data_IF_247935872072
#
_entry.id   IF_247935872072
#
_cell.length_a   1.000
_cell.length_b   1.000
_cell.length_c   1.000
_cell.angle_alpha   90.00
_cell.angle_beta   90.00
_cell.angle_gamma   90.00
#
_symmetry.space_group_name_H-M   'P 1'
#
loop_
_entity.id
_entity.type
_entity.pdbx_description
1 polymer ?
#
# COMPACT_ATOMS: atom_id res chain seq x y z
N UNK A 1 -17.85 -8.77 -3.91
CA UNK A 1 -16.42 -8.31 -3.47
C UNK A 1 -16.51 -8.19 -2.33
N UNK A 2 -16.99 -7.74 -1.16
CA UNK A 2 -17.44 -7.85 0.46
C UNK A 2 -17.24 -9.48 0.64
N UNK A 3 -17.84 -10.65 0.12
CA UNK A 3 -17.41 -11.62 0.06
C UNK A 3 -16.24 -12.13 -0.30
N UNK A 4 -15.54 -11.95 -1.23
CA UNK A 4 -14.18 -11.73 -1.86
C UNK A 4 -13.07 -11.46 -0.53
N UNK A 5 -12.99 -10.81 0.50
CA UNK A 5 -11.99 -10.42 1.12
C UNK A 5 -12.10 -11.32 2.64
N UNK A 6 -13.28 -12.28 2.91
CA UNK A 6 -13.04 -12.30 4.21
C UNK A 6 -12.36 -14.13 4.43
N UNK A 7 -11.75 -13.90 5.87
CA UNK A 7 -11.53 -15.28 5.72
C UNK A 7 -11.98 -16.68 5.63
N UNK A 8 -11.28 -17.36 4.30
CA UNK A 8 -12.25 -18.52 4.41
C UNK A 8 -11.98 -19.55 5.44
N UNK A 9 -13.41 -20.28 5.44
CA UNK A 9 -13.52 -21.54 6.55
C UNK A 9 -12.58 -21.96 6.32
N UNK A 10 -11.87 -22.49 7.91
CA UNK A 10 -11.07 -23.43 8.17
C UNK A 10 -9.59 -22.92 7.73
N UNK A 11 -9.02 -21.89 6.96
CA UNK A 11 -7.96 -20.94 6.84
C UNK A 11 -7.60 -20.56 7.73
N UNK A 12 -6.18 -20.45 8.03
CA UNK A 12 -5.33 -19.40 8.63
C UNK A 12 -4.89 -18.11 8.28
N UNK A 13 -5.15 -17.40 9.17
CA UNK A 13 -5.66 -15.83 9.45
C UNK A 13 -3.83 -14.84 8.68
N UNK A 14 -2.70 -15.67 9.64
CA UNK A 14 -1.47 -15.25 8.93
C UNK A 14 -1.13 -15.61 7.26
N UNK A 15 -2.00 -16.73 6.91
CA UNK A 15 -1.71 -17.51 5.57
C UNK A 15 -2.56 -16.20 4.71
N UNK A 16 -3.71 -16.34 5.09
CA UNK A 16 -4.82 -15.12 4.55
C UNK A 16 -4.29 -13.94 3.85
N UNK A 17 -3.56 -13.37 5.14
CA UNK A 17 -2.66 -11.99 5.51
C UNK A 17 -1.92 -11.70 4.62
N UNK A 18 -0.95 -12.96 4.21
CA UNK A 18 0.01 -12.93 3.42
C UNK A 18 0.14 -12.96 2.38
N UNK A 19 -1.04 -13.97 1.76
CA UNK A 19 -1.15 -13.74 0.51
C UNK A 19 -1.79 -12.69 -0.03
N UNK A 20 -2.59 -12.09 0.46
CA UNK A 20 -3.15 -10.38 -0.03
C UNK A 20 -2.68 -9.32 0.21
N UNK A 21 -1.49 -9.35 1.01
CA UNK A 21 -0.58 -8.53 1.02
C UNK A 21 0.42 -8.01 -0.09
N UNK A 22 0.68 -9.45 -0.18
CA UNK A 22 1.97 -9.99 -1.56
C UNK A 22 1.07 -9.49 -2.89
N UNK A 23 -0.17 -9.82 -2.96
CA UNK A 23 -0.90 -9.33 -4.23
C UNK A 23 -1.34 -7.68 -4.25
N UNK A 24 -1.47 -7.28 -3.32
CA UNK A 24 -1.84 -5.68 -3.32
C UNK A 24 -0.40 -5.00 -3.74
N UNK A 25 0.61 -5.41 -3.01
CA UNK A 25 1.53 -5.06 -2.83
C UNK A 25 1.81 -5.17 -4.63
N UNK A 26 2.05 -6.52 -5.60
CA UNK A 26 2.20 -6.45 -6.76
C UNK A 26 1.55 -5.87 -7.43
N UNK A 27 -0.20 -5.87 -7.20
CA UNK A 27 -0.84 -4.74 -8.25
C UNK A 27 -0.15 -3.55 -8.04
N UNK A 28 -0.40 -2.78 -7.19
CA UNK A 28 -0.09 -1.27 -6.63
C UNK A 28 1.51 -0.99 -7.23
N UNK A 29 2.81 -2.05 -7.71
CA UNK A 29 4.03 -2.33 -8.15
C UNK A 29 3.54 -1.83 -10.11
N UNK A 30 2.70 -2.39 -10.53
CA UNK A 30 2.22 -2.43 -11.77
C UNK A 30 1.78 -1.21 -11.74
N UNK A 31 0.77 -0.84 -10.80
CA UNK A 31 -0.21 0.63 -11.38
C UNK A 31 0.90 1.61 -11.04
N UNK A 32 1.44 1.48 -10.57
CA UNK A 32 2.66 2.51 -10.14
C UNK A 32 3.70 2.70 -11.22
N UNK A 33 4.48 1.57 -12.04
CA UNK A 33 5.40 1.56 -12.90
C UNK A 33 4.34 1.98 -14.26
N UNK A 34 3.16 2.24 -14.43
CA UNK A 34 2.73 2.96 -15.73
C UNK A 34 2.37 4.24 -15.63
N UNK A 35 3.15 5.22 -14.29
CA UNK A 35 3.28 6.54 -14.24
C UNK A 35 4.66 7.07 -14.22
N UNK A 36 5.37 5.75 -13.73
CA UNK A 36 6.75 6.45 -13.36
C UNK A 36 7.39 7.53 -13.54
N UNK A 37 7.23 7.06 -15.32
CA UNK A 37 7.67 8.69 -15.85
C UNK A 37 7.04 10.17 -15.54
N UNK A 38 6.29 10.24 -15.06
CA UNK A 38 5.60 11.29 -14.89
C UNK A 38 5.87 11.86 -13.31
N UNK A 39 5.95 10.84 -12.76
CA UNK A 39 6.80 11.05 -11.01
C UNK A 39 8.12 11.22 -11.33
N UNK A 40 8.27 12.66 -11.05
CA UNK A 40 9.88 13.01 -10.98
C UNK A 40 10.38 13.38 -9.94
N UNK A 41 11.53 13.98 -8.90
CA UNK A 41 11.84 15.09 -8.18
C UNK A 41 11.28 16.63 -8.60
N UNK A 42 11.46 16.77 -9.76
CA UNK A 42 11.07 18.11 -10.36
C UNK A 42 9.21 18.05 -10.19
N UNK A 43 8.36 17.38 -10.81
CA UNK A 43 7.24 17.28 -10.36
C UNK A 43 6.57 17.04 -8.96
N UNK A 44 6.72 16.21 -8.48
CA UNK A 44 6.76 15.51 -7.18
C UNK A 44 7.23 15.94 -5.79
N UNK A 45 8.01 17.17 -5.74
CA UNK A 45 9.72 17.24 -4.77
C UNK A 45 9.46 16.31 -3.55
N UNK A 46 8.27 16.23 -3.04
CA UNK A 46 7.99 16.32 -1.54
C UNK A 46 6.55 14.48 -1.38
N UNK A 47 7.23 13.92 -0.98
CA UNK A 47 6.21 12.33 -1.39
C UNK A 47 5.00 13.18 -0.41
N UNK A 48 3.55 13.86 -0.79
CA UNK A 48 2.53 13.98 -0.14
C UNK A 48 1.02 13.45 -0.80
N UNK A 49 0.05 13.59 -0.17
CA UNK A 49 -1.57 13.21 -0.72
C UNK A 49 -2.28 14.58 -0.24
N UNK A 50 -2.09 15.62 -1.40
CA UNK A 50 -2.91 16.56 -1.71
C UNK A 50 -1.76 17.36 -0.60
N UNK A 51 -2.10 18.93 -0.22
CA UNK A 51 -1.54 19.95 0.60
C UNK A 51 -2.16 19.95 2.02
N UNK A 52 -2.54 18.65 2.23
CA UNK A 52 -2.76 18.50 4.48
C UNK A 52 -1.50 17.52 4.58
N UNK A 53 -1.78 16.37 3.67
CA UNK A 53 -0.40 15.45 4.08
C UNK A 53 0.63 15.12 3.52
N UNK A 54 1.80 15.06 4.59
CA UNK A 54 3.26 14.95 3.39
C UNK A 54 4.04 13.42 4.67
N UNK A 55 4.13 12.86 4.19
CA UNK A 55 4.99 11.61 4.68
C UNK A 55 6.90 11.73 4.35
N UNK A 56 6.87 11.58 5.45
CA UNK A 56 8.55 11.38 5.73
C UNK A 56 9.19 9.93 6.19
N UNK A 57 10.21 9.73 5.41
CA UNK A 57 11.01 8.52 5.21
C UNK A 57 11.88 8.12 6.54
N UNK A 58 11.88 7.39 6.97
CA UNK A 58 12.25 6.77 7.98
C UNK A 58 12.55 5.23 8.07
N UNK A 59 13.87 4.86 7.56
CA UNK A 59 14.33 3.49 7.90
C UNK A 59 15.41 2.64 7.98
N UNK A 60 15.66 2.21 8.86
CA UNK A 60 17.26 1.38 9.21
C UNK A 60 18.27 2.83 9.11
N UNK A 61 19.63 2.21 9.14
CA UNK A 61 20.40 2.71 9.68
C UNK A 61 21.09 4.24 8.82
N UNK A 62 20.43 3.62 7.28
CA UNK A 62 20.91 5.06 6.23
C UNK A 62 19.67 6.04 6.54
N UNK A 63 18.59 6.11 7.26
CA UNK A 63 17.64 6.75 7.42
C UNK A 63 17.47 6.73 8.84
N UNK A 64 18.15 7.40 10.03
CA UNK A 64 17.89 7.00 10.99
C UNK A 64 17.00 8.61 11.62
N UNK A 65 16.54 8.95 11.13
CA UNK A 65 15.65 10.02 11.11
C UNK A 65 14.77 10.22 10.63
N UNK A 66 13.25 10.97 10.63
CA UNK A 66 12.43 11.07 9.57
C UNK A 66 13.19 12.19 8.33
N UNK A 67 13.19 12.24 7.05
CA UNK A 67 13.51 13.18 6.34
C UNK A 67 12.36 13.34 5.30
N UNK A 68 12.42 14.38 4.40
CA UNK A 68 11.95 14.73 3.32
C UNK A 68 12.21 14.41 1.74
N UNK A 69 11.61 13.61 1.30
CA UNK A 69 12.33 12.67 -0.15
C UNK A 69 11.35 12.97 -1.26
N UNK A 70 11.88 13.73 -2.37
CA UNK A 70 11.02 12.89 -3.85
C UNK A 70 10.16 12.25 -3.68
N UNK A 71 8.64 12.14 -4.32
CA UNK A 71 7.50 10.90 -4.35
C UNK A 71 8.46 9.70 -5.00
N UNK A 72 8.68 9.79 -5.66
CA UNK A 72 9.59 8.49 -6.72
C UNK A 72 10.87 8.26 -5.89
N UNK A 73 11.39 8.55 -4.98
CA UNK A 73 12.56 8.40 -4.15
C UNK A 73 12.19 7.58 -2.67
N UNK A 74 11.10 8.17 -2.16
CA UNK A 74 9.94 7.62 -1.31
C UNK A 74 9.20 6.36 -1.85
N UNK A 75 8.62 6.45 -3.01
CA UNK A 75 8.20 5.02 -3.46
C UNK A 75 8.82 3.94 -3.47
N UNK A 76 9.93 4.34 -4.75
CA UNK A 76 11.28 3.48 -4.37
C UNK A 76 11.77 2.59 -3.33
N UNK A 77 12.35 3.28 -2.10
CA UNK A 77 12.76 3.06 -1.40
C UNK A 77 11.46 2.10 -0.48
N UNK A 78 10.42 2.85 -0.53
CA UNK A 78 9.22 1.51 0.11
C UNK A 78 8.94 0.39 -0.73
N UNK A 79 8.84 0.07 -1.90
CA UNK A 79 8.87 -0.82 -2.45
C UNK A 79 10.48 -1.84 -2.42
N UNK A 80 10.87 -1.29 -2.29
CA UNK A 80 12.75 -2.04 -2.22
C UNK A 80 12.36 -2.64 -0.52
N UNK A 81 12.09 -1.97 0.31
CA UNK A 81 11.27 -1.89 1.38
C UNK A 81 10.02 -3.31 1.88
N UNK A 82 9.32 -3.32 0.83
CA UNK A 82 8.08 -4.34 1.05
C UNK A 82 8.85 -5.41 0.71
N UNK A 83 9.87 -5.47 -0.46
CA UNK A 83 10.26 -6.51 -0.94
C UNK A 83 10.98 -7.33 0.00
N UNK A 84 12.00 -6.31 0.06
CA UNK A 84 12.87 -7.25 1.71
C UNK A 84 11.81 -7.61 2.84
N UNK A 85 10.74 -7.47 3.31
CA UNK A 85 9.70 -7.87 4.15
C UNK A 85 9.28 -9.12 3.58
N UNK A 86 8.68 -8.93 2.16
CA UNK A 86 8.28 -10.59 1.58
C UNK A 86 9.23 -11.57 1.56
N UNK A 87 11.03 -11.28 0.93
CA UNK A 87 11.54 -11.93 0.86
C UNK A 87 11.98 -12.90 2.03
N UNK A 88 11.75 -12.16 2.95
CA UNK A 88 12.24 -12.41 4.22
C UNK A 88 11.69 -13.80 4.75
N UNK A 89 12.13 -14.98 4.79
CA UNK A 89 11.53 -16.31 5.18
C UNK A 89 11.13 -16.19 6.83
N UNK A 90 11.84 -14.88 8.00
CA UNK A 90 11.54 -15.45 9.09
C UNK A 90 10.46 -14.07 9.49
N UNK A 91 9.42 -13.61 8.22
CA UNK A 91 8.40 -12.98 8.49
C UNK A 91 7.66 -13.54 7.50
N UNK A 92 7.87 -14.14 6.63
CA UNK A 92 6.74 -14.70 5.37
C UNK A 92 7.53 -16.05 5.15
N UNK A 93 7.36 -16.95 6.19
CA UNK A 93 7.68 -18.45 5.73
C UNK A 93 6.91 -18.53 4.15
N UNK A 94 8.00 -19.67 3.83
CA UNK A 94 7.41 -20.19 1.85
C UNK A 94 7.22 -21.84 2.23
N UNK A 95 8.09 -22.57 3.49
CA UNK A 95 8.01 -23.53 4.00
C UNK A 95 6.73 -24.00 4.98
N UNK A 96 5.85 -24.63 4.34
CA UNK A 96 4.61 -25.74 5.15
C UNK A 96 5.13 -26.02 6.17
N UNK A 97 4.43 -25.50 7.38
CA UNK A 97 4.32 -26.23 8.96
C UNK A 97 5.42 -24.93 9.96
N UNK A 98 6.20 -24.00 8.82
CA UNK A 98 7.38 -23.05 9.74
C UNK A 98 5.91 -22.05 9.55
N UNK A 99 6.00 -21.81 11.16
CA UNK A 99 4.85 -20.93 11.94
C UNK A 99 5.17 -18.90 11.45
N UNK A 100 4.49 -18.20 11.13
CA UNK A 100 4.63 -17.19 11.27
C UNK A 100 4.97 -16.70 12.79
N UNK A 101 6.00 -15.27 12.65
CA UNK A 101 6.50 -14.52 13.96
C UNK A 101 5.13 -14.33 14.32
N UNK A 102 5.56 -13.91 16.14
CA UNK A 102 4.60 -13.77 17.20
C UNK A 102 4.12 -12.06 16.34
N UNK A 103 4.81 -11.14 16.00
CA UNK A 103 4.06 -10.09 15.41
C UNK A 103 3.83 -9.83 14.03
N UNK A 104 3.39 -10.90 13.52
CA UNK A 104 3.48 -10.54 12.11
C UNK A 104 2.32 -9.85 11.64
N UNK A 105 1.17 -9.72 12.15
CA UNK A 105 -0.14 -8.88 12.08
C UNK A 105 0.23 -7.29 11.84
N UNK A 106 1.29 -7.08 13.32
CA UNK A 106 1.87 -5.85 13.06
C UNK A 106 2.90 -5.16 11.81
N UNK A 107 3.61 -6.12 11.43
CA UNK A 107 3.95 -6.34 9.97
C UNK A 107 3.44 -6.09 9.03
N UNK A 108 2.41 -6.90 9.11
CA UNK A 108 1.20 -6.72 7.95
C UNK A 108 0.48 -5.06 8.12
N UNK A 109 0.36 -4.88 9.34
CA UNK A 109 -0.24 -3.41 9.66
C UNK A 109 0.63 -2.28 8.79
N UNK A 110 2.30 -2.37 9.15
CA UNK A 110 3.06 -1.47 8.76
C UNK A 110 3.20 -1.20 7.36
N UNK A 111 3.14 -2.51 6.66
CA UNK A 111 3.45 -2.83 5.06
C UNK A 111 1.99 -2.40 4.46
N UNK A 112 0.86 -2.36 4.76
CA UNK A 112 -0.30 -2.07 4.63
C UNK A 112 -0.59 -0.08 4.63
N UNK A 113 -0.08 0.07 5.83
CA UNK A 113 -0.27 1.39 6.13
C UNK A 113 0.51 2.34 4.95
N UNK A 114 1.74 1.78 5.00
CA UNK A 114 3.19 2.29 4.22
C UNK A 114 2.36 2.07 2.41
N UNK A 115 1.50 1.55 2.29
CA UNK A 115 1.27 0.74 0.70
C UNK A 115 -0.02 1.83 0.16
N UNK A 116 -0.65 2.30 1.21
CA UNK A 116 -1.67 3.41 1.58
C UNK A 116 -1.31 4.70 1.06
N UNK A 117 -0.01 4.94 1.58
CA UNK A 117 0.56 6.31 1.06
C UNK A 117 0.48 6.65 -0.51
N UNK A 118 0.95 5.69 -0.97
CA UNK A 118 0.81 5.53 -2.78
C UNK A 118 -0.16 5.75 -3.43
N UNK A 119 -1.45 4.77 -2.95
CA UNK A 119 -2.84 5.14 -3.38
C UNK A 119 -2.60 6.59 -3.17
N UNK A 120 -2.54 7.12 -2.08
CA UNK A 120 -2.86 8.20 -1.96
C UNK A 120 -2.08 9.81 -2.42
N UNK A 121 -0.95 9.38 -3.15
CA UNK A 121 -0.12 9.87 -3.85
C UNK A 121 -0.63 10.15 -5.28
N UNK A 122 -1.13 8.86 -5.89
CA UNK A 122 -1.71 8.50 -7.32
C UNK A 122 -2.87 9.21 -7.18
N UNK A 123 -3.63 8.64 -6.45
CA UNK A 123 -4.97 9.72 -6.10
C UNK A 123 -4.59 11.26 -6.41
N UNK A 124 -4.11 12.14 -5.57
CA UNK A 124 -3.85 13.66 -5.43
C UNK A 124 -2.71 14.05 -6.80
N UNK A 125 -2.12 13.30 -7.07
CA UNK A 125 -1.14 13.43 -8.05
C UNK A 125 -0.81 13.22 -9.53
N UNK A 126 -1.38 12.11 -9.57
CA UNK A 126 -1.44 11.34 -10.90
C UNK A 126 -2.74 10.54 -11.57
N UNK A 127 -3.60 11.12 -10.86
CA UNK A 127 -5.00 10.76 -11.41
C UNK A 127 -5.56 11.28 -12.77
N UNK A 128 -5.02 12.21 -13.06
CA UNK A 128 -5.03 12.35 -14.98
C UNK A 128 -4.08 11.78 -15.64
N UNK A 129 -3.03 11.35 -15.32
CA UNK A 129 -2.38 10.54 -15.89
C UNK A 129 -2.59 9.04 -15.76
N UNK A 130 -3.55 8.36 -15.02
CA UNK A 130 -4.30 7.12 -14.58
C UNK A 130 -5.41 7.48 -15.79
N UNK A 131 -6.17 8.23 -16.27
CA UNK A 131 -7.26 8.62 -16.73
C UNK A 131 -7.16 8.71 -18.87
N UNK A 132 -5.37 9.48 -18.45
CA UNK A 132 -5.10 9.24 -20.23
C UNK A 132 -4.50 8.25 -20.74
N UNK A 133 -4.38 7.35 -19.65
CA UNK A 133 -3.42 6.06 -20.00
C UNK A 133 -4.53 4.77 -19.78
N UNK A 134 -6.05 5.26 -20.16
CA UNK A 134 -7.15 4.42 -19.81
C UNK A 134 -7.21 3.32 -18.28
N UNK A 135 -6.44 3.57 -17.72
CA UNK A 135 -6.02 2.74 -16.46
C UNK A 135 -6.58 3.23 -14.81
N UNK A 136 -7.08 3.96 -15.30
CA UNK A 136 -7.91 4.54 -13.90
C UNK A 136 -9.12 3.07 -12.99
N UNK A 137 -9.79 2.59 -13.80
CA UNK A 137 -10.40 1.44 -13.44
C UNK A 137 -9.77 0.24 -12.66
N UNK A 138 -8.65 0.37 -12.93
CA UNK A 138 -7.40 -0.32 -12.35
C UNK A 138 -7.67 0.09 -11.09
N UNK A 139 -6.72 1.33 -11.23
CA UNK A 139 -6.23 1.71 -9.98
C UNK A 139 -7.76 1.88 -9.03
N UNK A 140 -8.87 2.22 -9.36
CA UNK A 140 -9.98 2.58 -8.81
C UNK A 140 -10.27 0.75 -7.73
N UNK A 141 -10.29 -0.42 -8.62
CA UNK A 141 -10.46 -1.17 -8.52
C UNK A 141 -9.70 -2.07 -7.67
N UNK A 142 -8.20 -1.73 -7.93
CA UNK A 142 -7.46 -2.55 -6.85
C UNK A 142 -7.32 -1.31 -5.45
N UNK A 143 -7.93 -0.49 -5.51
CA UNK A 143 -8.18 0.70 -3.95
C UNK A 143 -9.32 0.35 -3.78
N UNK A 144 -10.11 -0.22 -3.99
CA UNK A 144 -12.09 -0.44 -3.74
C UNK A 144 -11.05 -1.89 -2.97
N UNK A 145 -10.51 -2.64 -3.82
CA UNK A 145 -10.14 -4.24 -2.78
C UNK A 145 -9.22 -4.20 -1.79
N UNK A 146 -7.92 -2.88 -1.46
CA UNK A 146 -7.12 -2.33 -0.54
C UNK A 146 -8.18 -2.33 0.73
N UNK A 147 -9.30 -1.65 0.12
CA UNK A 147 -10.24 -0.84 1.12
C UNK A 147 -11.15 -1.57 1.79
N UNK A 148 -11.50 -2.61 0.76
CA UNK A 148 -12.13 -3.66 2.20
C UNK A 148 -11.68 -4.49 2.42
N UNK A 149 -10.57 -5.33 2.46
CA UNK A 149 -9.60 -6.09 2.66
C UNK A 149 -8.83 -5.43 4.27
N UNK A 150 -8.96 -4.04 4.45
CA UNK A 150 -7.93 -3.31 5.23
C UNK A 150 -9.33 -2.80 6.11
N UNK A 151 -10.39 -2.48 5.69
CA UNK A 151 -11.34 -2.82 6.87
C UNK A 151 -12.16 -3.92 7.44
N UNK A 152 -11.64 -5.08 6.83
CA UNK A 152 -12.27 -5.69 7.02
C UNK A 152 -11.47 -6.50 8.69
N UNK A 153 -10.04 -6.37 7.89
CA UNK A 153 -9.15 -7.32 9.21
C UNK A 153 -8.53 -5.60 10.12
N UNK A 154 -8.73 -4.83 9.74
CA UNK A 154 -8.78 -3.54 10.71
C UNK A 154 -7.63 -3.27 10.19
N UNK A 155 -6.51 -3.29 9.47
CA UNK A 155 -5.35 -2.87 8.94
C UNK A 155 -4.70 -1.37 9.55
N UNK A 156 -5.25 -0.73 8.91
CA UNK A 156 -4.86 0.78 8.99
C UNK A 156 -6.21 1.74 10.26
N UNK A 157 -5.56 2.22 11.01
CA UNK A 157 -6.76 3.17 11.78
C UNK A 157 -7.08 4.28 10.71
N UNK A 158 -8.69 4.48 11.31
CA UNK A 158 -9.31 5.07 10.57
C UNK A 158 -9.06 6.72 10.72
N UNK A 159 -8.14 7.72 11.06
CA UNK A 159 -7.69 8.17 11.03
C UNK A 159 -6.36 8.80 9.72
N UNK A 160 -5.67 7.76 9.75
CA UNK A 160 -4.54 7.33 8.84
C UNK A 160 -5.47 7.25 7.33
N UNK A 161 -6.79 6.59 7.56
CA UNK A 161 -7.62 6.59 5.93
C UNK A 161 -7.71 8.14 5.74
N UNK A 162 -8.04 9.17 6.23
CA UNK A 162 -8.57 10.67 6.08
C UNK A 162 -7.97 11.34 4.86
N UNK A 163 -6.86 11.23 4.37
CA UNK A 163 -6.32 11.56 3.23
C UNK A 163 -7.33 11.26 2.01
N UNK A 164 -8.07 10.29 1.75
CA UNK A 164 -8.35 9.56 0.88
C UNK A 164 -9.86 9.68 1.23
N UNK A 165 -10.27 9.75 2.71
CA UNK A 165 -11.97 9.70 2.82
C UNK A 165 -12.93 9.48 1.87
N UNK A 166 -13.00 11.38 1.36
CA UNK A 166 -13.87 11.17 0.20
C UNK A 166 -13.76 10.25 -1.18
N UNK A 167 -12.83 9.79 -1.20
CA UNK A 167 -12.41 8.41 -2.60
C UNK A 167 -13.10 6.93 -2.02
N UNK A 168 -12.95 7.08 -0.66
CA UNK A 168 -13.29 5.81 0.18
C UNK A 168 -14.74 6.26 -0.01
N UNK A 169 -15.27 7.24 0.82
CA UNK A 169 -16.79 6.89 0.96
C UNK A 169 -17.41 6.79 -0.41
N UNK A 170 -17.02 7.23 -1.27
CA UNK A 170 -17.55 7.54 -3.09
C UNK A 170 -17.43 5.28 -3.45
N UNK A 171 -16.35 5.04 -2.80
CA UNK A 171 -15.98 3.89 -3.56
C UNK A 171 -17.02 2.93 -3.08
N UNK A 172 -16.77 2.66 -2.00
CA UNK A 172 -17.99 2.30 -1.11
C UNK A 172 -19.44 2.39 -1.02
N UNK A 173 -19.96 3.13 -1.48
CA UNK A 173 -21.32 3.43 -1.77
C UNK A 173 -21.73 2.59 -2.84
N UNK A 174 -20.90 1.87 -3.51
CA UNK A 174 -20.72 1.63 -5.39
C UNK A 174 -20.59 -0.18 -5.21
#
# INVERSE_FOLDING_TARGET
>A
MKEAVQLPEGEDLNEWLAVNVADFYNQLSMLYATITEFCTPQTCKSMTAGPSYKYLWQEGPKYPKPVELPACEYIGNLMDWVDAQLENEQIFPSMIGVPFPKNFESIVKNIMKRLFRIYAHCYYHHLDNFKELGTIAHLNTSFKQFIFFTKEFNLIPQDQLEPLKEIIDNIMKC
#
